data_IF_664510398239
#
_entry.id   IF_664510398239
#
_cell.length_a   1.000
_cell.length_b   1.000
_cell.length_c   1.000
_cell.angle_alpha   90.00
_cell.angle_beta   90.00
_cell.angle_gamma   90.00
#
_symmetry.space_group_name_H-M   'P 1'
#
loop_
_entity.id
_entity.type
_entity.pdbx_description
1 polymer ?
#
# COMPACT_ATOMS: atom_id res chain seq x y z
N UNK A 1 -9.52 6.02 18.74
CA UNK A 1 -8.06 5.71 17.57
C UNK A 1 -7.14 6.61 17.58
N UNK A 2 -7.88 7.72 17.60
CA UNK A 2 -6.71 9.00 17.30
C UNK A 2 -5.78 8.92 18.17
N UNK A 3 -6.26 8.96 19.67
CA UNK A 3 -5.22 9.02 20.68
C UNK A 3 -4.04 7.80 20.34
N UNK A 4 -4.27 6.78 20.03
CA UNK A 4 -4.14 5.39 20.02
C UNK A 4 -2.77 5.90 18.98
N UNK A 5 -3.24 6.23 17.92
CA UNK A 5 -2.41 6.26 16.64
C UNK A 5 -1.29 7.23 17.02
N UNK A 6 -1.62 8.21 17.56
CA UNK A 6 -1.02 9.89 18.24
C UNK A 6 0.39 9.09 19.31
N UNK A 7 -0.18 8.37 20.11
CA UNK A 7 0.82 7.76 21.08
C UNK A 7 1.64 6.85 20.38
N UNK A 8 1.41 6.26 19.17
CA UNK A 8 2.82 5.64 18.06
C UNK A 8 1.93 4.28 18.15
N UNK A 9 0.95 4.19 18.56
CA UNK A 9 -0.07 2.96 17.78
C UNK A 9 -0.07 2.50 16.38
N UNK A 10 -0.33 1.44 16.02
CA UNK A 10 -0.56 0.87 14.42
C UNK A 10 -1.79 0.08 14.54
N UNK A 11 -2.66 0.34 13.39
CA UNK A 11 -4.03 0.16 13.01
C UNK A 11 -3.37 -0.78 11.61
N UNK A 12 -3.90 -2.51 11.88
CA UNK A 12 -3.77 -3.21 10.84
C UNK A 12 -5.11 -3.99 10.93
N UNK A 13 -5.57 -3.66 9.07
CA UNK A 13 -6.58 -4.58 8.67
C UNK A 13 -6.79 -5.67 7.65
N UNK A 14 -7.66 -6.71 8.10
CA UNK A 14 -7.67 -7.36 7.33
C UNK A 14 -9.14 -7.56 6.87
N UNK A 15 -9.83 -7.20 5.51
CA UNK A 15 -11.12 -7.64 4.87
C UNK A 15 -11.16 -8.83 4.29
N UNK A 16 -12.47 -9.21 4.99
CA UNK A 16 -12.36 -10.77 4.41
C UNK A 16 -14.15 -11.04 4.02
N UNK A 17 -14.81 -9.71 3.67
CA UNK A 17 -16.11 -10.15 2.93
C UNK A 17 -16.44 -8.34 3.01
N UNK A 18 -17.60 -8.00 2.30
CA UNK A 18 -18.40 -6.92 2.28
C UNK A 18 -18.70 -5.87 3.31
N UNK A 19 -17.92 -5.21 3.68
CA UNK A 19 -18.40 -4.08 4.73
C UNK A 19 -18.79 -2.77 4.43
N UNK A 20 -19.59 -2.75 5.01
CA UNK A 20 -20.80 -1.80 4.52
C UNK A 20 -21.01 -0.52 5.61
N UNK A 21 -21.47 0.94 5.19
CA UNK A 21 -21.85 1.89 6.55
C UNK A 21 -20.71 2.10 6.91
N UNK A 22 -20.82 2.31 8.20
CA UNK A 22 -19.65 2.81 9.26
C UNK A 22 -18.67 1.95 9.48
N UNK A 23 -18.66 0.63 8.95
CA UNK A 23 -17.43 -0.27 8.61
C UNK A 23 -16.07 0.04 7.53
N UNK A 24 -16.47 0.88 6.11
CA UNK A 24 -15.24 1.30 6.05
C UNK A 24 -14.49 2.33 6.20
N UNK A 25 -14.94 3.31 7.18
CA UNK A 25 -14.44 4.27 8.18
C UNK A 25 -13.36 3.94 9.08
N UNK A 26 -13.78 2.47 9.25
CA UNK A 26 -13.05 1.65 10.44
C UNK A 26 -11.73 1.26 9.49
N UNK A 27 -11.67 0.49 8.88
CA UNK A 27 -11.06 0.18 7.95
C UNK A 27 -9.95 0.70 6.84
N UNK A 28 -10.61 2.52 6.98
CA UNK A 28 -10.16 3.14 6.03
C UNK A 28 -8.41 3.84 7.52
N UNK A 29 -9.17 3.72 8.86
CA UNK A 29 -8.05 4.22 9.92
C UNK A 29 -6.96 3.81 9.52
N UNK A 30 -6.66 2.43 8.88
CA UNK A 30 -4.91 1.62 8.57
C UNK A 30 -4.49 2.44 7.43
N UNK A 31 -4.89 2.76 6.90
CA UNK A 31 -4.31 3.74 6.01
C UNK A 31 -4.82 5.23 5.29
N UNK A 32 -5.73 5.24 6.46
CA UNK A 32 -6.68 6.86 6.40
C UNK A 32 -4.82 8.22 6.27
N UNK A 33 -5.12 8.67 5.25
CA UNK A 33 -4.65 10.34 5.17
C UNK A 33 -3.85 10.94 6.35
N UNK A 34 -4.57 10.28 7.46
CA UNK A 34 -3.65 10.99 8.97
C UNK A 34 -2.85 10.34 9.53
N UNK A 35 -2.79 8.64 9.00
CA UNK A 35 -2.04 7.83 9.75
C UNK A 35 -1.20 6.91 8.74
N UNK A 36 -0.25 6.94 8.58
CA UNK A 36 0.55 6.06 7.63
C UNK A 36 1.17 4.42 8.14
N UNK A 37 1.11 4.17 9.20
CA UNK A 37 2.00 3.14 9.55
C UNK A 37 1.29 1.95 9.30
N UNK A 38 -0.02 1.67 9.69
CA UNK A 38 -0.53 0.36 9.44
C UNK A 38 -1.43 0.07 7.67
N UNK A 39 -1.32 -1.20 7.95
CA UNK A 39 -1.67 -1.86 6.51
C UNK A 39 -2.67 -2.28 6.12
N UNK A 40 -3.73 -2.30 5.09
CA UNK A 40 -4.87 -2.82 4.73
C UNK A 40 -4.83 -4.15 3.73
N UNK A 41 -5.05 -5.12 3.77
CA UNK A 41 -5.16 -6.35 3.25
C UNK A 41 -6.31 -6.53 3.32
N UNK A 42 -6.79 -6.85 1.59
CA UNK A 42 -8.17 -7.52 0.92
C UNK A 42 -7.93 -8.83 0.48
N UNK A 43 -8.73 -9.72 0.77
CA UNK A 43 -8.89 -10.61 -0.23
C UNK A 43 -10.36 -10.98 -1.68
N UNK A 44 -10.23 -11.60 -1.87
CA UNK A 44 -11.34 -11.67 -3.02
C UNK A 44 -12.47 -11.66 -2.98
N UNK A 45 -13.13 -12.12 -1.85
CA UNK A 45 -14.55 -11.86 -1.58
C UNK A 45 -15.30 -10.76 -0.89
N UNK A 46 -13.79 -9.67 -0.47
CA UNK A 46 -14.15 -8.74 0.09
C UNK A 46 -14.25 -6.88 -0.97
N UNK A 47 -15.14 -5.93 0.08
CA UNK A 47 -15.46 -5.37 -0.73
C UNK A 47 -14.98 -3.84 0.57
N UNK A 48 -15.05 -2.88 0.25
CA UNK A 48 -15.24 -1.50 1.34
C UNK A 48 -16.45 -0.95 0.31
N UNK A 49 -17.63 -0.49 1.20
CA UNK A 49 -18.40 0.03 0.57
C UNK A 49 -19.28 1.52 1.14
N UNK A 50 -19.43 2.65 1.20
CA UNK A 50 -20.15 3.26 2.27
C UNK A 50 -21.79 2.46 2.33
N UNK A 51 -22.13 2.71 0.59
CA UNK A 51 -23.72 2.28 0.03
C UNK A 51 -23.33 1.23 -0.59
N UNK A 52 -24.15 -0.05 -0.22
CA UNK A 52 -23.38 -0.70 -1.59
C UNK A 52 -24.67 -0.91 -2.62
N UNK A 53 -24.58 -1.82 -3.26
CA UNK A 53 -24.85 -1.85 -4.97
C UNK A 53 -26.70 -1.94 -4.89
N UNK A 54 -27.04 -2.53 -4.09
CA UNK A 54 -28.64 -2.63 -4.04
C UNK A 54 -28.96 -1.15 -3.07
N UNK A 55 -28.63 -0.55 -2.56
CA UNK A 55 -28.97 0.90 -1.88
C UNK A 55 -29.00 1.88 -3.01
N UNK A 56 -27.85 1.66 -3.81
CA UNK A 56 -27.47 2.58 -4.66
C UNK A 56 -28.19 2.76 -6.05
N UNK A 57 -28.68 1.45 -6.35
CA UNK A 57 -29.70 0.87 -7.71
C UNK A 57 -30.87 2.25 -7.62
N UNK A 58 -31.38 1.30 -6.09
CA UNK A 58 -32.95 2.30 -5.71
C UNK A 58 -32.38 3.69 -5.55
N UNK A 59 -31.33 4.31 -5.24
CA UNK A 59 -31.37 5.77 -5.18
C UNK A 59 -31.18 6.52 -6.47
N UNK A 60 -30.71 5.76 -7.60
CA UNK A 60 -30.73 6.17 -8.77
C UNK A 60 -29.24 6.93 -8.73
N UNK A 61 -28.46 6.65 -8.06
CA UNK A 61 -27.18 7.06 -7.89
C UNK A 61 -26.43 6.29 -9.18
N UNK A 62 -25.01 7.07 -9.60
CA UNK A 62 -24.53 5.65 -10.84
C UNK A 62 -23.80 4.84 -9.60
N UNK A 63 -23.95 3.35 -10.62
CA UNK A 63 -23.32 2.34 -9.47
C UNK A 63 -22.42 1.13 -10.57
N UNK A 64 -22.03 0.53 -9.91
CA UNK A 64 -21.19 -0.01 -10.73
C UNK A 64 -21.94 -2.02 -10.86
N UNK A 65 -21.48 -2.92 -11.35
CA UNK A 65 -22.52 -4.30 -11.79
C UNK A 65 -22.57 -4.84 -10.72
N UNK A 66 -21.71 -4.53 -9.43
CA UNK A 66 -21.62 -5.41 -7.86
C UNK A 66 -20.92 -4.92 -6.82
N UNK A 67 -20.76 -5.21 -5.83
CA UNK A 67 -19.91 -4.20 -4.57
C UNK A 67 -19.01 -4.41 -5.30
N UNK A 68 -18.26 -4.98 -5.92
CA UNK A 68 -16.57 -5.55 -5.81
C UNK A 68 -16.25 -4.38 -7.32
N UNK A 69 -17.06 -4.07 -7.78
CA UNK A 69 -16.75 -2.80 -8.64
C UNK A 69 -17.15 -1.28 -8.05
N UNK A 70 -17.37 -1.32 -6.73
CA UNK A 70 -17.63 -0.09 -6.01
C UNK A 70 -16.57 -0.07 -4.96
N UNK A 71 -15.79 -0.76 -4.67
CA UNK A 71 -14.99 -1.15 -3.69
C UNK A 71 -14.13 -2.61 -3.15
N UNK A 72 -13.96 -3.14 -4.49
CA UNK A 72 -13.28 -4.51 -4.46
C UNK A 72 -11.62 -4.05 -4.49
N UNK A 73 -10.86 -4.73 -4.38
CA UNK A 73 -9.65 -4.55 -4.29
C UNK A 73 -9.25 -4.61 -5.83
N UNK A 74 -9.01 -5.36 -7.35
CA UNK A 74 -8.96 -5.12 -8.38
C UNK A 74 -9.06 -4.15 -9.13
N UNK A 75 -10.60 -3.39 -9.00
CA UNK A 75 -11.22 -2.55 -10.08
C UNK A 75 -10.80 -1.25 -8.87
N UNK A 76 -10.57 -1.04 -7.86
CA UNK A 76 -10.81 0.06 -6.70
C UNK A 76 -9.53 0.17 -5.93
N UNK A 77 -9.54 -0.42 -4.92
CA UNK A 77 -9.03 -0.25 -3.51
C UNK A 77 -7.30 -0.32 -3.79
N UNK A 78 -6.82 -1.61 -4.43
CA UNK A 78 -5.67 -1.94 -5.28
C UNK A 78 -4.86 -0.60 -6.10
N UNK A 79 -5.83 -0.14 -6.95
CA UNK A 79 -5.32 0.90 -8.30
C UNK A 79 -5.13 2.32 -7.29
N UNK A 80 -6.24 2.32 -6.68
CA UNK A 80 -5.99 3.81 -5.89
C UNK A 80 -5.76 3.74 -4.82
N UNK A 81 -4.72 2.57 -4.23
CA UNK A 81 -3.46 2.60 -3.24
C UNK A 81 -3.95 2.50 -2.18
N UNK A 82 -5.72 2.40 -1.73
CA UNK A 82 -6.47 2.27 -0.27
C UNK A 82 -5.85 1.33 0.23
N UNK A 83 -5.89 0.16 -0.54
CA UNK A 83 -5.24 -1.51 -0.22
C UNK A 83 -3.75 -1.62 -0.39
N UNK A 84 -3.61 -1.84 0.54
CA UNK A 84 -1.22 -2.22 0.00
C UNK A 84 -1.34 -3.38 -0.76
N UNK A 85 -2.02 -4.72 0.25
CA UNK A 85 -1.63 -5.77 0.00
C UNK A 85 -3.09 -6.62 -0.52
N UNK A 86 -2.74 -7.57 -1.42
CA UNK A 86 -4.21 -8.60 -1.68
C UNK A 86 -3.52 -9.97 -1.28
N UNK A 87 -4.45 -10.67 -0.77
CA UNK A 87 -4.37 -11.87 -0.21
C UNK A 87 -5.73 -12.89 -0.74
N UNK A 88 -4.99 -14.53 -1.47
CA UNK A 88 -5.91 -15.04 -1.31
C UNK A 88 -7.24 -15.63 -0.90
N UNK A 89 -6.85 -15.36 0.38
CA UNK A 89 -7.72 -16.46 1.71
C UNK A 89 -7.16 -15.44 2.64
N UNK A 90 -7.77 -15.77 4.12
CA UNK A 90 -7.22 -14.93 5.35
C UNK A 90 -5.79 -16.14 5.51
N UNK A 91 -5.53 -16.88 5.59
CA UNK A 91 -4.50 -17.49 6.33
C UNK A 91 -2.99 -16.63 5.01
N UNK A 92 -3.52 -16.88 4.26
CA UNK A 92 -2.03 -15.94 3.33
C UNK A 92 -2.06 -13.82 4.19
N UNK A 93 -3.49 -13.78 4.07
CA UNK A 93 -3.24 -12.14 5.01
C UNK A 93 -2.81 -11.83 6.00
N UNK A 94 -2.84 -13.61 7.20
CA UNK A 94 -2.90 -13.09 8.25
C UNK A 94 -0.40 -13.15 7.91
N UNK A 95 -0.27 -14.33 7.18
CA UNK A 95 1.20 -14.00 6.98
C UNK A 95 1.76 -12.76 6.44
N UNK A 96 1.05 -11.98 5.84
CA UNK A 96 1.43 -10.72 5.61
C UNK A 96 1.41 -9.66 6.64
N UNK A 97 0.21 -9.83 7.98
CA UNK A 97 0.67 -9.30 8.74
C UNK A 97 1.63 -9.45 9.90
N UNK A 98 1.97 -10.41 9.89
CA UNK A 98 2.93 -11.42 10.54
C UNK A 98 4.23 -10.84 10.34
N UNK A 99 4.64 -10.50 8.31
CA UNK A 99 5.87 -10.06 7.97
C UNK A 99 5.94 -8.69 7.95
N UNK A 100 4.88 -7.77 8.03
CA UNK A 100 4.80 -6.42 8.06
C UNK A 100 5.16 -6.06 9.47
N UNK A 101 4.46 -6.90 11.13
CA UNK A 101 5.21 -6.51 12.03
C UNK A 101 6.80 -7.46 12.79
N UNK A 102 7.42 -8.25 11.72
CA UNK A 102 8.45 -8.07 11.95
C UNK A 102 9.11 -7.04 11.12
N UNK A 103 9.33 -6.46 10.61
CA UNK A 103 10.01 -5.42 10.02
C UNK A 103 9.72 -4.35 10.71
N UNK A 104 8.25 -3.97 11.31
CA UNK A 104 8.42 -2.84 12.11
C UNK A 104 8.60 -3.03 13.60
N UNK A 105 9.07 -4.73 13.96
CA UNK A 105 9.08 -4.86 15.68
C UNK A 105 10.52 -4.21 16.30
N UNK A 106 10.00 -3.32 17.25
CA UNK A 106 10.95 -2.58 18.22
C UNK A 106 11.05 -2.92 19.42
N UNK A 107 12.75 -3.53 19.89
CA UNK A 107 12.64 -4.47 21.24
C UNK A 107 12.37 -3.31 22.36
N UNK A 108 11.76 -3.63 23.31
CA UNK A 108 11.77 -2.25 24.34
C UNK A 108 13.35 -1.84 24.92
N UNK A 109 12.79 -0.60 25.01
CA UNK A 109 14.19 0.38 24.88
C UNK A 109 15.25 0.45 23.47
N UNK A 110 14.74 -0.06 22.80
CA UNK A 110 15.37 0.30 21.01
C UNK A 110 14.61 1.14 20.64
N UNK A 111 15.36 2.22 20.21
CA UNK A 111 14.95 3.71 18.83
C UNK A 111 14.36 3.16 17.35
N UNK A 112 14.73 1.92 16.87
CA UNK A 112 14.37 1.48 15.42
C UNK A 112 14.18 0.16 15.48
N UNK A 113 13.33 -0.28 14.56
CA UNK A 113 13.93 -2.16 14.46
C UNK A 113 15.26 -2.53 13.97
N UNK A 114 15.20 -3.57 14.41
CA UNK A 114 16.67 -4.24 13.60
C UNK A 114 16.87 -4.07 12.66
N UNK A 115 17.97 -4.01 11.78
CA UNK A 115 18.09 -4.62 10.47
C UNK A 115 18.00 -5.73 10.58
N UNK A 116 17.24 -6.09 9.31
CA UNK A 116 17.74 -7.55 9.08
C UNK A 116 19.21 -7.24 8.15
N UNK A 117 19.41 -9.12 8.14
CA UNK A 117 20.55 -9.09 7.22
C UNK A 117 20.51 -8.90 5.66
N UNK A 118 20.79 -8.15 5.16
CA UNK A 118 21.25 -8.23 3.34
C UNK A 118 22.03 -8.35 2.63
N UNK A 119 22.24 -8.93 1.48
CA UNK A 119 23.44 -8.95 1.12
C UNK A 119 23.65 -7.33 0.20
N UNK A 120 22.86 -6.61 0.38
CA UNK A 120 23.21 -5.06 -0.22
C UNK A 120 23.82 -4.84 0.48
N UNK A 121 25.11 -3.71 -0.57
CA UNK A 121 26.08 -3.02 0.09
C UNK A 121 25.20 -1.49 0.36
N UNK A 122 25.68 -1.51 1.70
CA UNK A 122 24.74 0.18 1.66
C UNK A 122 25.47 1.32 0.86
N UNK A 123 26.57 0.78 0.67
CA UNK A 123 27.73 2.39 0.18
C UNK A 123 27.10 2.11 -1.71
N UNK A 124 26.07 1.36 -2.35
CA UNK A 124 25.67 1.09 -3.71
C UNK A 124 25.34 2.33 -3.46
N UNK A 125 26.09 2.48 -5.10
CA UNK A 125 25.86 4.07 -5.73
C UNK A 125 24.33 3.68 -6.61
N UNK A 126 23.47 3.91 -6.02
CA UNK A 126 22.11 3.70 -6.54
C UNK A 126 21.51 4.21 -8.19
N UNK A 127 22.77 5.54 -8.05
CA UNK A 127 22.36 5.93 -9.92
C UNK A 127 22.76 4.87 -10.82
N UNK A 128 23.56 3.77 -10.57
CA UNK A 128 24.05 3.05 -11.39
C UNK A 128 22.54 1.76 -12.08
N UNK A 129 21.94 1.75 -10.71
CA UNK A 129 20.72 0.51 -10.72
C UNK A 129 19.87 0.95 -11.99
N UNK A 130 19.35 -0.53 -12.04
CA UNK A 130 18.72 -0.36 -14.06
C UNK A 130 17.12 0.28 -13.60
N UNK A 131 16.44 0.64 -14.85
CA UNK A 131 15.49 1.15 -14.54
C UNK A 131 14.32 0.47 -15.69
N UNK A 132 13.80 0.05 -15.54
CA UNK A 132 12.56 -0.89 -16.09
C UNK A 132 11.70 -0.18 -17.36
N UNK A 133 11.56 1.18 -17.15
CA UNK A 133 10.97 2.19 -18.27
C UNK A 133 11.70 2.01 -20.03
N UNK A 134 10.88 2.36 -20.72
CA UNK A 134 11.63 2.35 -22.19
C UNK A 134 12.63 4.00 -22.25
N UNK A 135 12.35 4.72 -21.32
CA UNK A 135 12.97 6.29 -21.14
C UNK A 135 14.40 6.18 -21.26
N UNK A 136 14.49 5.66 -19.97
CA UNK A 136 15.74 5.38 -18.94
C UNK A 136 16.25 4.67 -18.63
N UNK A 137 17.44 4.26 -19.00
CA UNK A 137 18.22 2.98 -18.97
C UNK A 137 18.95 2.47 -17.16
N UNK A 138 18.97 3.69 -16.64
CA UNK A 138 19.61 3.50 -14.81
C UNK A 138 18.79 4.38 -14.28
N UNK A 139 18.83 4.23 -13.45
CA UNK A 139 18.04 5.27 -12.40
C UNK A 139 18.45 6.59 -12.31
N UNK A 140 19.83 7.01 -12.29
CA UNK A 140 20.64 8.47 -12.09
C UNK A 140 19.93 9.22 -13.44
N UNK A 141 19.25 8.49 -14.47
CA UNK A 141 19.19 8.93 -15.85
C UNK A 141 17.37 10.22 -15.77
N UNK A 142 17.26 9.30 -14.51
CA UNK A 142 16.12 9.83 -14.10
C UNK A 142 15.82 10.90 -13.91
N UNK A 143 16.83 11.46 -13.04
CA UNK A 143 17.05 12.59 -12.41
C UNK A 143 18.41 13.76 -12.70
N UNK A 144 19.03 13.46 -14.34
CA UNK A 144 20.11 13.88 -14.81
C UNK A 144 19.24 14.67 -15.64
N UNK A 145 19.65 16.23 -15.86
CA UNK A 145 19.24 17.68 -16.67
C UNK A 145 19.38 16.97 -17.82
N UNK A 146 20.11 16.17 -18.80
CA UNK A 146 20.29 16.34 -19.81
C UNK A 146 19.87 15.25 -20.12
N UNK A 147 19.65 13.78 -19.74
CA UNK A 147 18.91 13.13 -20.09
C UNK A 147 16.69 13.41 -19.73
N UNK A 148 16.48 13.81 -19.00
CA UNK A 148 15.41 14.14 -18.42
C UNK A 148 15.51 15.75 -18.59
N UNK A 149 15.69 16.74 -19.13
CA UNK A 149 15.27 17.96 -18.95
C UNK A 149 13.81 18.55 -18.40
N UNK A 150 14.62 19.37 -17.17
CA UNK A 150 13.55 19.96 -15.91
C UNK A 150 12.81 19.04 -15.37
N UNK A 151 13.29 17.20 -15.64
CA UNK A 151 12.14 16.07 -14.70
C UNK A 151 10.98 15.97 -15.06
N UNK A 152 10.34 16.38 -16.29
CA UNK A 152 9.42 16.27 -16.74
C UNK A 152 8.55 14.96 -17.55
N UNK A 153 10.13 14.07 -18.02
CA UNK A 153 9.66 12.71 -18.29
C UNK A 153 9.07 11.73 -17.75
N UNK A 154 8.38 10.82 -17.94
CA UNK A 154 7.50 10.01 -16.98
C UNK A 154 8.67 8.85 -16.68
N UNK A 155 8.60 8.05 -15.44
CA UNK A 155 9.16 7.26 -15.23
C UNK A 155 8.73 6.15 -14.54
N UNK A 156 8.98 4.81 -14.02
CA UNK A 156 8.82 4.14 -13.14
C UNK A 156 9.51 3.87 -11.74
N UNK A 157 8.50 4.39 -11.00
CA UNK A 157 8.95 4.85 -9.61
C UNK A 157 9.40 3.66 -8.78
N UNK A 158 8.62 2.27 -9.26
CA UNK A 158 9.41 0.80 -8.48
C UNK A 158 10.79 1.04 -8.68
N UNK A 159 11.59 1.48 -9.70
CA UNK A 159 12.41 0.68 -10.14
C UNK A 159 13.62 1.58 -9.16
N UNK A 160 13.26 3.10 -8.67
CA UNK A 160 13.71 3.77 -7.81
C UNK A 160 13.89 3.05 -6.42
N UNK A 161 12.29 2.94 -5.90
CA UNK A 161 11.89 2.08 -5.06
C UNK A 161 12.98 1.00 -4.90
N UNK A 162 13.25 -0.12 -5.59
CA UNK A 162 13.80 -1.59 -5.19
C UNK A 162 15.59 -0.79 -5.14
N UNK A 163 16.12 0.09 -5.92
CA UNK A 163 17.32 0.47 -6.14
C UNK A 163 17.73 1.33 -4.41
N UNK A 164 16.94 2.28 -4.06
CA UNK A 164 16.94 2.28 -2.18
C UNK A 164 16.83 1.57 -1.66
N UNK A 165 15.75 0.72 -1.58
CA UNK A 165 15.39 -0.41 -0.77
C UNK A 165 16.65 -1.75 -0.28
N UNK A 166 16.71 -2.06 0.70
CA UNK A 166 17.53 -3.31 0.42
C UNK A 166 16.40 -4.28 0.15
N UNK A 167 16.87 -5.61 -0.60
CA UNK A 167 16.27 -6.97 -1.03
C UNK A 167 16.44 -8.05 -0.07
#
# INVERSE_FOLDING_TARGET
LIEFTQGGGEINIVITGITVGGQPYWNAEATMLMHTKGILVMTPDSSMVLTGKQSLDVSGGVSAEDNFGLGGYDRIMGPNGQAQYWAPDLEAACEIMRQHNEHAYRAPGERFPRRAKSADDPERDIRTAPHDGPEFETVGEVFDNVTNPGRKKPFDIRSIMRAVADQ
#
